data_IF_896025202815
#
_entry.id   IF_896025202815
#
_cell.length_a   1.000
_cell.length_b   1.000
_cell.length_c   1.000
_cell.angle_alpha   90.00
_cell.angle_beta   90.00
_cell.angle_gamma   90.00
#
_symmetry.space_group_name_H-M   'P 1'
#
loop_
_entity.id
_entity.type
_entity.pdbx_description
1 polymer ?
#
# COMPACT_ATOMS: atom_id res chain seq x y z
N UNK A 1 53.32 -3.92 53.36
CA UNK A 1 52.10 -3.34 52.90
C UNK A 1 50.82 -4.55 53.12
N UNK A 2 49.86 -4.24 53.50
CA UNK A 2 48.74 -5.41 53.90
C UNK A 2 48.08 -5.79 52.98
N UNK A 3 47.42 -7.13 52.92
CA UNK A 3 46.78 -7.29 51.70
C UNK A 3 45.36 -7.04 51.84
N UNK A 4 44.61 -6.21 52.46
CA UNK A 4 43.36 -5.78 53.02
C UNK A 4 43.77 -4.53 52.01
N UNK A 5 44.69 -4.14 51.76
CA UNK A 5 44.44 -2.18 50.87
C UNK A 5 44.89 -3.02 49.33
N UNK A 6 45.74 -3.99 48.71
CA UNK A 6 45.54 -4.61 47.81
C UNK A 6 44.53 -4.86 46.99
N UNK A 7 43.41 -5.42 47.64
CA UNK A 7 41.87 -5.94 47.53
C UNK A 7 41.12 -4.43 47.03
N UNK A 8 41.07 -3.26 47.92
CA UNK A 8 41.02 -1.72 47.43
C UNK A 8 41.05 -1.51 46.30
N UNK A 9 42.60 -1.35 46.31
CA UNK A 9 43.06 -0.74 44.64
C UNK A 9 42.81 -1.36 43.96
N UNK A 10 42.48 -3.11 43.58
CA UNK A 10 42.17 -3.51 42.82
C UNK A 10 40.39 -2.95 42.14
N UNK A 11 39.57 -2.98 43.63
CA UNK A 11 38.52 -2.97 43.90
C UNK A 11 38.15 -0.95 43.03
N UNK A 12 39.18 -0.28 42.97
CA UNK A 12 39.12 0.84 43.08
C UNK A 12 39.49 0.90 40.65
N UNK A 13 40.05 -0.03 41.02
CA UNK A 13 40.30 -0.02 39.56
C UNK A 13 38.84 -0.29 38.05
N UNK A 14 38.09 -1.43 38.73
CA UNK A 14 37.40 -2.28 38.10
C UNK A 14 35.97 -1.45 37.35
N UNK A 15 35.86 0.38 37.69
CA UNK A 15 34.52 0.62 37.66
C UNK A 15 34.87 2.46 37.22
N UNK A 16 35.59 2.09 35.77
CA UNK A 16 35.60 3.64 34.97
C UNK A 16 35.35 2.69 34.04
N UNK A 17 34.58 1.82 32.95
CA UNK A 17 34.07 1.31 31.88
C UNK A 17 33.50 2.74 31.58
N UNK A 18 33.77 4.38 30.97
CA UNK A 18 33.01 4.89 30.17
C UNK A 18 32.32 4.55 29.27
N UNK A 19 31.24 4.15 28.74
CA UNK A 19 30.79 3.76 27.97
C UNK A 19 30.32 5.08 26.69
N UNK A 20 31.11 4.85 25.97
CA UNK A 20 31.56 5.74 24.98
C UNK A 20 30.05 5.50 23.94
N UNK A 21 28.87 5.95 24.44
CA UNK A 21 27.80 6.28 23.66
C UNK A 21 27.59 6.49 21.98
N UNK A 22 27.82 5.73 21.00
CA UNK A 22 28.50 5.96 19.97
C UNK A 22 27.18 7.37 19.37
N UNK A 23 27.82 8.38 19.51
CA UNK A 23 26.85 9.76 18.76
C UNK A 23 25.84 9.86 17.67
N UNK A 24 24.74 9.34 17.60
CA UNK A 24 24.03 8.90 16.15
C UNK A 24 24.21 10.75 15.76
N UNK A 25 24.96 10.15 14.34
CA UNK A 25 24.45 11.80 13.48
C UNK A 25 23.19 12.37 13.65
N UNK A 26 22.67 13.23 14.04
CA UNK A 26 21.55 14.19 13.52
C UNK A 26 20.91 14.32 12.23
N UNK A 27 20.01 13.97 12.23
CA UNK A 27 19.75 13.73 10.46
C UNK A 27 19.22 14.87 10.32
N UNK A 28 19.70 15.44 8.88
CA UNK A 28 20.11 16.74 8.32
C UNK A 28 18.40 17.54 8.01
N UNK A 29 17.97 18.51 8.62
CA UNK A 29 17.25 19.26 8.37
C UNK A 29 16.60 20.26 7.46
N UNK A 30 16.01 19.86 6.75
CA UNK A 30 15.51 20.15 5.16
C UNK A 30 14.64 21.66 5.57
N UNK A 31 15.10 22.65 4.60
CA UNK A 31 13.97 23.80 4.69
C UNK A 31 14.12 23.87 3.15
N UNK A 32 12.44 24.33 2.86
CA UNK A 32 11.82 24.56 1.73
C UNK A 32 11.34 26.19 1.38
N UNK A 33 11.76 27.03 0.87
CA UNK A 33 11.10 28.53 0.86
C UNK A 33 11.26 28.93 2.33
N UNK A 34 11.97 28.99 2.96
CA UNK A 34 11.89 28.75 4.28
C UNK A 34 11.54 28.35 5.52
N UNK A 35 10.48 27.13 5.57
CA UNK A 35 9.76 26.34 6.25
C UNK A 35 10.15 25.36 6.34
N UNK A 36 10.17 24.26 7.17
CA UNK A 36 10.88 23.10 7.82
C UNK A 36 10.37 22.55 6.92
N UNK A 37 10.48 21.66 6.18
CA UNK A 37 9.74 20.15 5.71
C UNK A 37 9.49 19.07 6.75
N UNK A 38 8.82 18.77 7.15
CA UNK A 38 8.23 17.48 7.80
C UNK A 38 8.37 16.41 6.94
N UNK A 39 8.99 15.32 7.85
CA UNK A 39 9.17 13.84 7.18
C UNK A 39 9.01 12.85 7.71
N UNK A 40 8.00 11.85 7.44
CA UNK A 40 7.42 10.73 8.02
C UNK A 40 8.79 9.66 8.57
N UNK A 41 9.40 9.52 7.68
CA UNK A 41 10.87 8.99 8.00
C UNK A 41 12.20 9.93 8.19
N UNK A 42 12.50 10.31 9.28
CA UNK A 42 14.05 11.13 9.24
C UNK A 42 14.78 10.95 7.68
N UNK A 43 15.43 12.01 7.17
CA UNK A 43 16.38 12.29 6.11
C UNK A 43 17.84 11.80 6.82
N UNK A 44 18.14 11.04 5.91
CA UNK A 44 19.63 10.50 6.29
C UNK A 44 20.61 10.45 5.19
N UNK A 45 21.75 10.45 5.68
CA UNK A 45 23.21 10.72 4.92
C UNK A 45 23.64 9.38 4.41
N UNK A 46 23.64 8.84 3.55
CA UNK A 46 24.37 7.49 2.48
C UNK A 46 25.45 7.85 1.23
N UNK A 47 26.51 7.45 1.44
CA UNK A 47 27.73 7.72 0.27
C UNK A 47 28.02 9.13 -0.13
N UNK A 48 27.37 10.26 0.99
CA UNK A 48 27.62 11.67 1.02
C UNK A 48 26.83 12.17 0.55
N UNK A 49 25.59 11.33 -0.03
CA UNK A 49 24.07 12.01 -0.69
C UNK A 49 23.48 12.33 0.56
N UNK A 50 22.39 13.24 0.55
CA UNK A 50 20.90 13.24 1.39
C UNK A 50 19.70 12.40 1.08
N UNK A 51 19.48 11.56 1.26
CA UNK A 51 18.24 10.91 0.79
C UNK A 51 17.19 11.40 1.59
N UNK A 52 16.05 11.29 1.32
CA UNK A 52 14.82 11.86 1.72
C UNK A 52 14.06 10.85 0.94
N UNK A 53 13.04 10.51 1.66
CA UNK A 53 11.35 9.95 1.77
C UNK A 53 10.75 10.56 0.66
N UNK A 54 10.18 9.77 -1.01
CA UNK A 54 10.07 10.41 -1.96
C UNK A 54 8.93 11.52 -1.93
N UNK A 55 8.09 10.75 -1.32
CA UNK A 55 6.83 11.55 -0.92
C UNK A 55 6.63 12.66 -0.65
N UNK A 56 7.36 13.26 0.37
CA UNK A 56 7.76 14.67 1.86
C UNK A 56 8.56 15.41 0.24
N UNK A 57 9.34 14.79 -0.61
CA UNK A 57 10.07 16.00 -1.21
C UNK A 57 9.06 15.99 -2.62
N UNK A 58 8.76 14.93 -3.01
CA UNK A 58 8.16 15.21 -4.43
C UNK A 58 6.69 16.37 -4.37
N UNK A 59 6.10 16.19 -3.25
CA UNK A 59 4.82 16.65 -3.01
C UNK A 59 5.05 18.14 -2.20
N UNK A 60 6.29 18.44 -1.47
CA UNK A 60 6.54 19.98 -1.47
C UNK A 60 7.15 20.46 -2.17
N UNK A 61 7.53 19.64 -3.23
CA UNK A 61 8.16 20.29 -4.73
C UNK A 61 7.24 21.06 -5.63
N UNK A 62 5.66 20.93 -5.54
CA UNK A 62 4.36 20.33 -6.03
C UNK A 62 4.72 19.90 -6.96
N UNK A 63 5.06 18.33 -7.48
CA UNK A 63 4.88 17.57 -8.39
C UNK A 63 4.02 16.04 -7.99
N UNK A 64 2.95 16.03 -9.14
CA UNK A 64 2.43 14.84 -8.96
C UNK A 64 3.05 13.55 -8.72
N UNK A 65 3.23 12.47 -7.77
CA UNK A 65 3.87 11.14 -8.01
C UNK A 65 3.39 10.07 -7.77
N UNK A 66 3.73 8.53 -8.84
CA UNK A 66 3.18 7.80 -8.80
C UNK A 66 4.80 6.87 -8.23
N UNK A 67 4.05 5.14 -7.62
CA UNK A 67 5.13 4.15 -7.58
C UNK A 67 4.57 3.15 -8.18
N UNK A 68 5.03 2.53 -9.34
CA UNK A 68 4.91 1.10 -9.58
C UNK A 68 5.38 0.18 -8.56
N UNK A 69 4.87 -0.75 -8.03
CA UNK A 69 6.02 -1.60 -7.22
C UNK A 69 6.40 -2.77 -7.75
N UNK A 70 6.13 -3.73 -9.18
CA UNK A 70 6.62 -4.43 -10.08
C UNK A 70 7.42 -3.90 -10.51
N UNK A 71 7.61 -2.89 -11.11
CA UNK A 71 8.99 -2.17 -11.84
C UNK A 71 9.81 -1.75 -10.42
N UNK A 72 9.35 -1.69 -9.55
CA UNK A 72 10.38 -0.29 -8.75
C UNK A 72 10.74 0.79 -9.30
N UNK A 73 9.63 2.06 -9.89
CA UNK A 73 9.67 2.66 -10.80
C UNK A 73 9.07 3.77 -10.04
N UNK A 74 9.77 4.92 -9.30
CA UNK A 74 9.41 6.01 -9.26
C UNK A 74 8.83 6.99 -10.32
N UNK A 75 7.75 7.50 -10.61
CA UNK A 75 7.33 8.42 -12.15
C UNK A 75 6.73 9.93 -11.42
N UNK A 76 7.11 10.88 -11.59
CA UNK A 76 7.02 12.13 -10.93
C UNK A 76 7.07 13.55 -11.89
N UNK A 77 6.31 14.03 -11.99
CA UNK A 77 5.70 15.02 -12.75
C UNK A 77 5.06 16.62 -12.65
N UNK A 78 6.11 17.63 -12.87
CA UNK A 78 5.83 18.90 -12.61
C UNK A 78 6.14 19.69 -13.89
N UNK A 79 4.35 20.37 -13.97
CA UNK A 79 4.42 20.91 -15.52
C UNK A 79 4.88 19.95 -16.56
N UNK A 80 5.95 20.55 -17.71
CA UNK A 80 6.67 19.78 -18.77
C UNK A 80 7.34 18.84 -17.91
N UNK A 81 8.04 18.88 -16.69
CA UNK A 81 9.15 18.15 -16.50
C UNK A 81 8.70 16.62 -15.65
N UNK A 82 8.86 15.28 -16.54
CA UNK A 82 9.26 14.37 -16.15
C UNK A 82 9.89 13.35 -15.55
N UNK A 83 9.99 12.89 -14.30
CA UNK A 83 11.21 12.23 -13.62
C UNK A 83 10.69 10.75 -13.64
N UNK A 84 11.86 9.86 -13.93
CA UNK A 84 11.63 7.81 -13.66
C UNK A 84 12.94 8.29 -13.22
N UNK A 85 12.52 7.23 -12.03
CA UNK A 85 13.58 6.96 -11.11
C UNK A 85 13.35 5.26 -10.49
N UNK A 86 14.22 4.06 -11.31
CA UNK A 86 14.20 2.73 -11.07
C UNK A 86 15.23 2.55 -9.91
N UNK A 87 14.31 2.53 -8.74
CA UNK A 87 15.11 1.85 -7.64
C UNK A 87 16.63 0.71 -7.86
N UNK A 88 17.67 1.01 -7.47
CA UNK A 88 19.09 0.38 -8.23
C UNK A 88 19.30 0.15 -9.48
N UNK A 89 18.87 1.24 -10.41
CA UNK A 89 18.67 0.90 -12.10
C UNK A 89 18.43 2.63 -12.64
N UNK A 90 17.86 2.39 -13.91
CA UNK A 90 18.07 3.48 -14.49
C UNK A 90 17.20 4.82 -14.09
N UNK A 91 17.60 6.02 -14.34
CA UNK A 91 17.41 7.07 -14.01
C UNK A 91 17.05 8.08 -15.50
N UNK A 92 16.20 9.14 -15.36
CA UNK A 92 15.74 9.54 -16.63
C UNK A 92 14.43 11.05 -16.31
N UNK A 93 15.26 11.88 -16.88
CA UNK A 93 14.25 13.15 -17.00
C UNK A 93 13.92 13.29 -18.66
N UNK A 94 13.14 13.73 -18.60
CA UNK A 94 12.23 13.97 -19.98
C UNK A 94 12.18 12.72 -20.75
N UNK A 95 12.44 11.60 -20.42
CA UNK A 95 12.95 10.26 -21.20
C UNK A 95 13.79 10.01 -21.50
N UNK A 96 15.61 10.57 -21.60
CA UNK A 96 16.49 11.13 -20.91
C UNK A 96 17.14 10.09 -20.44
N UNK A 97 17.62 9.19 -20.61
CA UNK A 97 18.57 8.90 -19.64
C UNK A 97 19.73 9.29 -19.19
N UNK A 98 19.98 9.52 -17.62
CA UNK A 98 20.78 10.28 -16.70
C UNK A 98 21.55 9.02 -16.14
N UNK A 99 23.27 9.68 -16.21
CA UNK A 99 23.87 8.71 -14.75
C UNK A 99 23.79 9.53 -13.56
N UNK A 100 24.25 9.54 -12.66
CA UNK A 100 23.75 9.73 -11.33
C UNK A 100 24.46 9.46 -9.96
N UNK A 101 25.58 10.45 -9.37
CA UNK A 101 26.06 10.35 -8.25
C UNK A 101 25.28 9.25 -7.07
N UNK A 102 24.54 9.43 -7.30
CA UNK A 102 23.58 8.58 -6.19
C UNK A 102 21.92 8.38 -6.72
N UNK A 103 21.59 6.74 -6.57
CA UNK A 103 20.35 6.65 -6.62
C UNK A 103 19.11 6.41 -5.55
N UNK A 104 18.03 6.19 -6.29
CA UNK A 104 17.11 6.13 -5.26
C UNK A 104 17.04 4.21 -4.66
N UNK A 105 16.47 4.29 -3.51
CA UNK A 105 17.20 3.28 -2.61
C UNK A 105 15.81 2.66 -1.23
N UNK A 106 15.62 1.73 -1.00
CA UNK A 106 14.63 1.75 -0.34
C UNK A 106 15.45 1.05 1.55
N UNK A 107 15.14 1.99 2.32
CA UNK A 107 15.63 2.35 3.47
C UNK A 107 14.88 1.94 4.77
N UNK A 108 14.58 1.47 5.97
CA UNK A 108 13.98 0.96 6.97
C UNK A 108 12.47 1.03 6.27
N UNK A 109 12.22 0.72 5.34
CA UNK A 109 10.53 0.25 4.76
C UNK A 109 10.46 1.80 3.43
N UNK A 110 11.27 2.89 3.96
CA UNK A 110 10.44 4.17 3.05
C UNK A 110 11.83 3.88 1.90
N UNK A 111 10.85 4.24 0.64
CA UNK A 111 11.77 5.07 -0.99
C UNK A 111 12.16 6.32 -0.23
N UNK A 112 13.76 6.58 -0.42
CA UNK A 112 14.45 7.33 -0.27
C UNK A 112 14.91 7.61 -1.96
N UNK A 113 14.79 8.72 -2.03
CA UNK A 113 15.60 9.73 -3.24
C UNK A 113 16.75 10.45 -3.02
N UNK A 114 17.40 10.86 -3.89
CA UNK A 114 18.62 11.65 -3.41
C UNK A 114 17.81 13.07 -3.53
N UNK A 115 18.00 13.97 -2.33
CA UNK A 115 17.29 15.40 -2.46
C UNK A 115 17.57 16.52 -3.42
N UNK A 116 19.02 16.39 -4.06
CA UNK A 116 19.31 17.08 -4.49
C UNK A 116 19.13 17.10 -5.98
N UNK A 117 19.32 15.78 -6.36
CA UNK A 117 19.11 15.68 -7.90
C UNK A 117 17.50 15.41 -8.04
N UNK A 118 16.48 15.14 -7.16
CA UNK A 118 14.90 15.59 -7.38
C UNK A 118 14.94 17.25 -7.56
N UNK A 119 15.47 17.72 -6.33
CA UNK A 119 14.88 19.36 -6.28
C UNK A 119 15.72 20.08 -7.51
N UNK A 120 16.70 19.45 -8.18
CA UNK A 120 17.66 20.34 -8.90
C UNK A 120 16.80 19.88 -10.61
N UNK A 121 16.52 18.71 -10.64
CA UNK A 121 15.70 18.64 -11.92
C UNK A 121 14.18 19.28 -11.92
N UNK A 122 13.32 19.18 -10.62
CA UNK A 122 11.93 19.98 -10.11
C UNK A 122 12.46 21.36 -10.42
N UNK A 123 13.64 22.17 -10.84
CA UNK A 123 13.53 23.63 -10.82
C UNK A 123 13.82 23.93 -10.01
N UNK A 124 13.95 23.47 -8.91
CA UNK A 124 14.71 24.40 -7.14
C UNK A 124 16.14 24.29 -7.03
N UNK A 125 16.73 25.46 -6.43
CA UNK A 125 18.23 25.54 -6.10
C UNK A 125 18.47 24.88 -4.81
N UNK A 126 19.66 24.33 -4.64
CA UNK A 126 19.70 23.45 -3.33
C UNK A 126 20.78 23.63 -2.93
N UNK A 127 20.50 24.54 -1.65
CA UNK A 127 22.60 25.11 -0.83
C UNK A 127 22.12 24.29 0.59
N UNK A 128 23.37 23.90 0.70
CA UNK A 128 23.72 23.16 1.95
C UNK A 128 24.75 23.86 3.10
N UNK A 129 24.55 23.77 4.44
CA UNK A 129 24.98 24.16 5.03
C UNK A 129 25.96 22.95 6.15
N UNK A 130 27.13 23.09 6.49
CA UNK A 130 27.40 21.62 6.79
C UNK A 130 27.82 22.19 8.33
N UNK A 131 27.59 23.31 8.73
CA UNK A 131 28.07 23.98 10.30
C UNK A 131 27.03 23.65 10.76
N UNK A 132 25.75 23.42 10.08
CA UNK A 132 24.33 23.44 11.00
C UNK A 132 23.69 22.43 10.41
N UNK A 133 24.08 21.67 9.50
CA UNK A 133 22.89 20.70 9.01
C UNK A 133 21.94 20.92 8.30
N UNK A 134 21.49 22.02 7.45
CA UNK A 134 20.68 22.61 6.95
C UNK A 134 20.61 22.54 5.30
N UNK A 135 19.82 21.83 4.75
CA UNK A 135 19.75 21.87 3.52
C UNK A 135 18.68 22.98 3.30
N UNK A 136 18.67 23.89 2.49
CA UNK A 136 17.76 25.01 2.38
C UNK A 136 17.61 24.45 0.70
N UNK A 137 16.20 24.81 0.61
CA UNK A 137 15.62 24.65 -1.11
C UNK A 137 14.75 25.58 -1.12
N UNK A 138 15.13 26.49 -2.50
CA UNK A 138 13.96 27.22 -3.10
C UNK A 138 13.83 27.09 -4.63
N UNK A 139 12.64 27.17 -4.65
CA UNK A 139 11.63 27.08 -5.76
C UNK A 139 11.53 28.35 -5.88
N UNK A 140 11.32 29.06 -8.00
CA UNK A 140 11.33 29.92 -8.08
C UNK A 140 9.74 30.29 -7.51
N UNK A 141 9.36 30.96 -7.40
CA UNK A 141 7.73 31.01 -6.95
C UNK A 141 7.08 31.69 -8.38
N UNK A 142 6.46 31.00 -8.72
CA UNK A 142 5.07 31.52 -9.82
C UNK A 142 3.93 32.10 -9.15
N UNK A 143 4.10 33.50 -8.61
CA UNK A 143 3.54 34.56 -7.88
C UNK A 143 2.03 34.37 -8.28
N UNK A 144 0.98 33.32 -8.34
CA UNK A 144 -0.23 33.26 -8.74
C UNK A 144 -0.51 33.89 -7.34
N UNK A 145 -0.81 35.13 -6.83
CA UNK A 145 -1.76 35.52 -5.29
C UNK A 145 -3.16 35.15 -5.61
N UNK A 146 -3.31 34.36 -4.67
CA UNK A 146 -4.88 33.90 -4.86
C UNK A 146 -5.35 35.76 -4.55
N UNK A 147 -6.18 35.89 -5.50
CA UNK A 147 -6.71 37.49 -5.27
C UNK A 147 -7.85 36.78 -3.83
N UNK A 148 -8.27 37.72 -3.03
CA UNK A 148 -9.02 37.68 -1.93
C UNK A 148 -10.25 37.84 -2.78
N UNK A 149 -11.72 36.58 -2.85
CA UNK A 149 -12.96 37.21 -3.20
C UNK A 149 -13.32 38.02 -2.02
N UNK A 150 -13.11 39.23 -2.60
CA UNK A 150 -13.96 40.86 -1.84
C UNK A 150 -15.09 40.36 -2.23
N UNK A 151 -16.19 40.08 -0.97
CA UNK A 151 -17.52 39.92 -1.12
C UNK A 151 -18.01 41.21 -1.02
N UNK A 152 -17.94 41.90 -1.78
CA UNK A 152 -19.45 43.48 -2.14
C UNK A 152 -20.20 43.23 -2.24
N UNK A 153 -21.43 43.08 -0.82
CA UNK A 153 -22.77 42.74 -1.22
C UNK A 153 -23.48 44.14 -1.22
N UNK A 154 -24.35 44.53 -2.21
CA UNK A 154 -25.33 45.16 -2.67
C UNK A 154 -25.62 45.12 -3.73
N UNK A 155 -27.22 45.56 -3.63
CA UNK A 155 -27.66 45.80 -5.53
C UNK A 155 -28.51 44.94 -5.54
N UNK A 156 -30.05 44.88 -5.52
CA UNK A 156 -31.10 44.06 -5.61
C UNK A 156 -31.46 44.86 -7.06
N UNK A 157 -31.85 43.81 -8.01
CA UNK A 157 -32.79 44.30 -9.28
C UNK A 157 -32.96 43.38 -9.71
N UNK A 158 -34.88 43.39 -9.97
CA UNK A 158 -34.88 42.09 -10.99
C UNK A 158 -35.95 42.90 -11.91
N UNK A 159 -36.14 41.67 -13.36
CA UNK A 159 -37.00 42.07 -14.10
C UNK A 159 -37.42 40.42 -14.86
N UNK A 160 -38.45 41.10 -15.26
CA UNK A 160 -39.22 39.46 -15.90
C UNK A 160 -39.29 39.34 -17.35
N UNK A 161 -39.56 38.13 -18.15
CA UNK A 161 -40.49 37.83 -19.20
C UNK A 161 -39.01 36.90 -20.63
N UNK A 162 -39.60 35.72 -20.81
CA UNK A 162 -41.11 35.79 -21.15
C UNK A 162 -40.88 34.33 -21.96
N UNK A 163 -42.13 33.58 -22.29
CA UNK A 163 -42.43 32.14 -22.70
C UNK A 163 -42.24 32.21 -24.45
N UNK A 164 -42.48 30.88 -24.76
CA UNK A 164 -43.09 30.77 -26.19
C UNK A 164 -42.02 31.13 -27.77
N UNK A 165 -41.84 30.09 -28.93
CA UNK A 165 -43.38 29.16 -28.85
C UNK A 165 -42.00 28.16 -30.08
N UNK A 166 -42.05 27.13 -30.51
CA UNK A 166 -42.74 26.23 -30.74
C UNK A 166 -42.28 25.77 -31.92
N UNK A 167 -43.27 24.58 -32.76
CA UNK A 167 -42.42 23.45 -33.39
C UNK A 167 -42.28 23.52 -34.97
N UNK A 168 -42.57 22.50 -35.36
CA UNK A 168 -42.37 21.98 -37.24
C UNK A 168 -40.81 22.27 -38.24
N UNK A 169 -40.51 21.37 -38.76
CA UNK A 169 -40.94 20.07 -39.24
C UNK A 169 -39.99 19.90 -40.71
N UNK A 170 -40.59 18.48 -41.56
CA UNK A 170 -39.79 18.23 -42.69
C UNK A 170 -38.52 17.99 -42.98
N UNK A 171 -38.22 17.29 -43.73
CA UNK A 171 -38.45 16.46 -45.04
C UNK A 171 -37.04 15.40 -45.73
N UNK A 172 -37.52 14.75 -46.70
CA UNK A 172 -38.35 13.25 -47.17
C UNK A 172 -37.40 12.16 -47.45
N UNK A 173 -37.96 11.05 -47.46
CA UNK A 173 -37.22 10.15 -48.52
C UNK A 173 -35.86 9.34 -48.77
N UNK A 174 -35.65 8.38 -49.14
CA UNK A 174 -36.24 7.43 -50.07
C UNK A 174 -35.97 6.06 -49.74
N UNK A 175 -36.46 5.46 -50.10
CA UNK A 175 -36.70 4.26 -50.33
C UNK A 175 -35.53 2.75 -50.87
N UNK A 176 -35.15 1.76 -50.92
CA UNK A 176 -36.30 0.92 -51.09
C UNK A 176 -35.84 -0.44 -51.54
N UNK A 177 -36.75 -1.46 -51.20
CA UNK A 177 -37.41 -2.73 -51.30
C UNK A 177 -35.97 -3.73 -51.31
N UNK A 178 -36.24 -5.47 -51.13
CA UNK A 178 -37.35 -6.58 -51.21
C UNK A 178 -37.00 -7.69 -50.97
N UNK A 179 -37.47 -8.63 -50.71
CA UNK A 179 -37.41 -9.93 -50.88
C UNK A 179 -36.48 -10.84 -50.58
N UNK A 180 -36.31 -12.11 -49.86
CA UNK A 180 -37.54 -13.25 -49.85
C UNK A 180 -37.50 -14.17 -48.97
N UNK A 181 -38.09 -15.59 -49.01
CA UNK A 181 -38.29 -16.38 -47.98
C UNK A 181 -37.68 -17.50 -48.18
N UNK A 182 -38.40 -18.71 -47.42
CA UNK A 182 -38.43 -20.11 -47.79
C UNK A 182 -37.02 -20.77 -47.31
N UNK A 183 -36.64 -21.98 -47.09
CA UNK A 183 -37.28 -22.87 -46.33
C UNK A 183 -36.73 -23.47 -44.87
N UNK A 184 -37.12 -23.90 -43.80
CA UNK A 184 -38.12 -25.59 -43.31
C UNK A 184 -37.59 -26.57 -43.46
N UNK A 185 -38.30 -27.38 -42.57
CA UNK A 185 -37.91 -28.88 -42.37
C UNK A 185 -36.63 -28.91 -41.63
N UNK A 186 -36.43 -30.04 -40.60
CA UNK A 186 -37.75 -31.01 -39.49
C UNK A 186 -36.86 -31.35 -38.60
N UNK A 187 -37.55 -32.15 -37.58
CA UNK A 187 -37.56 -32.64 -36.44
C UNK A 187 -36.85 -34.49 -36.55
N UNK A 188 -36.18 -35.44 -35.38
CA UNK A 188 -36.89 -35.17 -34.70
C UNK A 188 -36.12 -35.85 -33.19
N UNK A 189 -35.41 -35.90 -32.29
CA UNK A 189 -36.82 -36.69 -31.20
C UNK A 189 -35.93 -35.88 -30.07
N UNK A 190 -36.48 -35.47 -28.44
CA UNK A 190 -38.11 -35.53 -27.50
C UNK A 190 -37.96 -36.75 -26.49
N UNK A 191 -38.82 -36.31 -25.66
CA UNK A 191 -38.76 -36.60 -23.96
C UNK A 191 -37.50 -36.01 -23.20
N UNK A 192 -38.78 -35.45 -22.17
CA UNK A 192 -39.99 -35.61 -21.47
C UNK A 192 -40.11 -36.66 -20.84
N UNK A 193 -40.33 -36.76 -19.72
CA UNK A 193 -40.92 -35.43 -18.61
C UNK A 193 -40.96 -36.15 -17.15
N UNK A 194 -40.42 -35.49 -16.14
CA UNK A 194 -40.89 -34.53 -15.19
C UNK A 194 -40.08 -33.93 -14.21
N UNK A 195 -40.91 -32.33 -13.30
CA UNK A 195 -41.81 -31.21 -13.92
C UNK A 195 -42.30 -32.09 -12.08
N UNK A 196 -41.64 -31.74 -10.57
CA UNK A 196 -42.60 -31.68 -9.26
C UNK A 196 -41.71 -30.88 -8.55
N UNK A 197 -42.71 -30.01 -7.72
CA UNK A 197 -42.36 -29.13 -6.52
C UNK A 197 -42.89 -29.21 -5.36
N UNK A 198 -41.50 -28.95 -4.30
CA UNK A 198 -41.70 -28.89 -2.85
C UNK A 198 -40.66 -28.60 -2.21
N UNK A 199 -41.23 -27.75 -0.89
CA UNK A 199 -40.14 -27.61 -0.41
C UNK A 199 -39.99 -27.05 1.20
N UNK A 200 -39.80 -28.36 1.73
CA UNK A 200 -39.35 -28.18 2.97
C UNK A 200 -38.34 -28.84 3.66
N UNK A 201 -37.23 -28.43 4.47
CA UNK A 201 -36.50 -28.93 5.59
C UNK A 201 -35.61 -30.05 5.03
N UNK A 202 -34.08 -30.18 4.54
CA UNK A 202 -33.48 -30.15 6.47
C UNK A 202 -31.85 -29.42 6.07
N UNK A 203 -31.49 -28.72 7.34
CA UNK A 203 -30.44 -28.32 6.99
C UNK A 203 -29.54 -29.24 7.06
N UNK A 204 -28.78 -29.99 6.17
CA UNK A 204 -27.24 -30.99 7.24
C UNK A 204 -26.37 -30.65 5.83
N UNK A 205 -25.40 -29.75 5.47
CA UNK A 205 -24.11 -29.22 5.32
C UNK A 205 -23.07 -30.30 6.26
N UNK A 206 -23.23 -31.45 6.60
CA UNK A 206 -22.35 -31.52 7.54
C UNK A 206 -21.23 -31.46 7.87
N UNK A 207 -20.94 -30.81 9.42
CA UNK A 207 -19.81 -30.17 9.67
C UNK A 207 -18.95 -31.65 9.95
N UNK A 208 -18.51 -31.91 9.29
CA UNK A 208 -16.90 -32.70 9.15
C UNK A 208 -15.98 -32.01 9.98
N UNK A 209 -15.80 -30.70 10.84
CA UNK A 209 -15.32 -30.31 11.80
C UNK A 209 -14.75 -31.74 12.71
N UNK A 210 -13.84 -32.52 12.11
CA UNK A 210 -13.01 -33.77 12.85
C UNK A 210 -12.62 -32.52 13.88
N UNK A 211 -13.20 -33.14 15.51
CA UNK A 211 -12.83 -32.88 16.66
C UNK A 211 -11.44 -33.04 17.39
N UNK A 212 -10.31 -32.47 16.47
CA UNK A 212 -8.90 -32.19 16.86
C UNK A 212 -8.87 -31.54 18.42
N UNK A 213 -8.31 -32.09 19.42
CA UNK A 213 -8.31 -31.30 20.21
C UNK A 213 -7.28 -30.08 19.99
N UNK A 214 -7.24 -28.97 20.81
CA UNK A 214 -6.04 -28.16 20.21
C UNK A 214 -4.71 -28.43 20.46
N UNK A 215 -4.59 -29.77 21.28
CA UNK A 215 -2.99 -30.24 21.50
C UNK A 215 -2.38 -30.82 20.32
N UNK A 216 -3.50 -31.09 19.19
CA UNK A 216 -3.49 -31.51 17.95
C UNK A 216 -2.98 -31.02 16.80
N UNK A 217 -3.88 -29.48 16.71
CA UNK A 217 -3.68 -28.72 15.83
C UNK A 217 -2.26 -28.06 15.37
N UNK A 218 -1.98 -27.56 14.74
CA UNK A 218 -0.59 -26.80 13.83
C UNK A 218 -0.82 -25.32 14.46
N UNK A 219 0.58 -24.75 14.74
CA UNK A 219 0.46 -23.26 14.93
C UNK A 219 -0.34 -22.25 13.68
N UNK A 220 -0.26 -22.63 12.73
CA UNK A 220 -0.74 -22.36 11.64
C UNK A 220 -2.60 -21.83 12.37
N UNK A 221 -3.03 -23.44 12.17
CA UNK A 221 -4.25 -23.57 12.42
C UNK A 221 -5.07 -22.77 13.94
N UNK A 222 -4.23 -22.83 15.11
CA UNK A 222 -4.51 -22.27 15.79
C UNK A 222 -4.73 -20.63 16.41
N UNK A 223 -3.34 -20.02 15.28
CA UNK A 223 -3.56 -18.49 14.27
C UNK A 223 -4.69 -18.38 13.82
N UNK A 224 -5.52 -19.18 13.32
CA UNK A 224 -6.74 -18.44 12.39
C UNK A 224 -7.65 -19.01 13.16
N UNK A 225 -8.00 -19.77 14.17
CA UNK A 225 -8.71 -19.75 15.29
C UNK A 225 -8.81 -18.75 15.91
N UNK A 226 -7.59 -18.29 16.58
CA UNK A 226 -7.54 -16.73 17.22
C UNK A 226 -8.23 -15.63 16.60
N UNK A 227 -7.38 -15.56 14.97
CA UNK A 227 -8.00 -14.18 14.10
C UNK A 227 -9.52 -14.24 13.93
N UNK A 228 -10.05 -15.59 13.81
CA UNK A 228 -11.68 -15.58 13.92
C UNK A 228 -12.36 -15.30 14.85
N UNK A 229 -11.75 -15.20 15.98
CA UNK A 229 -12.18 -14.88 17.23
C UNK A 229 -12.16 -12.89 17.62
N UNK A 230 -10.67 -12.36 17.20
CA UNK A 230 -10.69 -10.91 17.24
C UNK A 230 -11.07 -9.98 15.73
N UNK A 231 -12.10 -10.80 15.12
CA UNK A 231 -12.49 -10.33 13.53
C UNK A 231 -13.86 -8.90 13.98
N UNK A 232 -13.40 -7.78 13.34
CA UNK A 232 -14.27 -6.64 13.67
C UNK A 232 -15.31 -6.18 12.09
N UNK A 233 -16.53 -7.06 11.94
CA UNK A 233 -17.63 -7.03 11.32
C UNK A 233 -18.01 -5.61 10.53
N UNK A 234 -17.51 -4.54 11.12
CA UNK A 234 -17.67 -3.07 10.80
C UNK A 234 -16.79 -2.59 10.50
N UNK A 235 -15.64 -3.60 9.78
CA UNK A 235 -14.13 -3.25 9.22
C UNK A 235 -14.31 -3.97 7.73
N UNK A 236 -15.55 -5.21 7.65
CA UNK A 236 -16.03 -5.83 6.63
C UNK A 236 -17.11 -4.97 5.69
N UNK A 237 -17.51 -4.41 6.08
CA UNK A 237 -19.12 -4.17 5.19
C UNK A 237 -18.73 -3.75 3.57
N UNK A 238 -19.61 -4.66 2.75
CA UNK A 238 -19.39 -4.59 1.67
C UNK A 238 -18.06 -5.36 0.91
N UNK A 239 -17.72 -5.97 1.72
CA UNK A 239 -15.99 -6.83 2.01
C UNK A 239 -16.30 -8.10 0.97
N UNK A 240 -15.64 -8.75 -0.12
CA UNK A 240 -15.73 -9.81 -0.95
C UNK A 240 -14.50 -10.06 -1.01
N UNK A 241 -13.87 -10.89 -0.11
CA UNK A 241 -12.36 -11.25 -0.66
C UNK A 241 -11.70 -12.99 -0.03
N UNK A 242 -11.18 -13.81 -1.10
CA UNK A 242 -10.86 -14.98 -0.38
C UNK A 242 -9.57 -15.26 -0.70
N UNK A 243 -8.67 -15.18 0.94
CA UNK A 243 -7.45 -15.07 1.07
C UNK A 243 -6.90 -16.82 1.14
N UNK A 244 -5.80 -17.14 0.14
CA UNK A 244 -5.58 -18.47 0.37
C UNK A 244 -4.17 -18.42 0.48
N UNK A 245 -3.56 -19.26 1.34
CA UNK A 245 -2.42 -19.47 2.57
C UNK A 245 -2.00 -20.71 1.49
N UNK A 246 -0.66 -21.13 1.73
CA UNK A 246 0.56 -21.98 1.06
C UNK A 246 1.21 -22.04 2.35
N UNK A 247 1.45 -22.71 2.67
CA UNK A 247 2.61 -22.84 3.91
C UNK A 247 3.39 -23.70 3.82
N UNK A 248 4.79 -23.24 3.47
CA UNK A 248 5.78 -24.21 2.80
C UNK A 248 6.88 -24.47 3.68
N UNK A 249 7.36 -24.19 5.26
CA UNK A 249 7.63 -24.92 6.13
C UNK A 249 7.33 -24.93 7.25
N UNK A 250 7.74 -25.03 8.59
CA UNK A 250 7.17 -25.52 9.74
C UNK A 250 6.08 -26.76 9.74
N UNK A 251 5.25 -26.91 10.18
CA UNK A 251 3.93 -27.20 9.21
C UNK A 251 3.56 -27.12 7.74
N UNK A 252 3.66 -27.68 7.17
CA UNK A 252 3.31 -27.14 5.61
C UNK A 252 1.98 -27.79 5.18
N UNK A 253 0.96 -26.57 5.09
CA UNK A 253 -0.17 -26.89 4.26
C UNK A 253 -0.86 -25.86 3.96
N UNK A 254 -2.21 -26.27 3.00
CA UNK A 254 -2.80 -25.10 2.87
C UNK A 254 -4.15 -24.48 3.58
N UNK A 255 -4.38 -23.60 3.94
CA UNK A 255 -5.23 -22.96 4.74
C UNK A 255 -6.07 -22.00 3.63
N UNK A 256 -7.52 -21.01 4.32
CA UNK A 256 -7.88 -20.19 3.62
C UNK A 256 -8.72 -19.06 4.78
N UNK A 257 -8.71 -18.10 4.58
CA UNK A 257 -9.80 -17.12 5.10
C UNK A 257 -10.72 -16.23 4.13
N UNK A 258 -12.16 -16.47 4.45
CA UNK A 258 -12.83 -15.61 3.74
C UNK A 258 -13.79 -14.74 4.63
N UNK A 259 -13.68 -13.26 3.77
CA UNK A 259 -13.98 -11.99 4.77
C UNK A 259 -15.06 -11.63 3.57
N UNK A 260 -16.79 -11.92 3.82
CA UNK A 260 -17.56 -11.65 2.81
C UNK A 260 -19.15 -11.46 3.79
N UNK A 261 -19.65 -10.26 3.58
CA UNK A 261 -21.20 -10.16 3.54
C UNK A 261 -20.67 -9.32 5.08
N UNK A 262 -19.85 -9.58 6.02
CA UNK A 262 -19.69 -8.90 6.95
C UNK A 262 -19.64 -10.22 8.06
N UNK A 263 -18.72 -11.11 7.99
CA UNK A 263 -18.64 -12.10 8.55
C UNK A 263 -17.30 -12.59 8.37
N UNK A 264 -16.65 -13.68 8.96
CA UNK A 264 -15.17 -14.42 8.32
C UNK A 264 -15.05 -15.49 9.08
N UNK A 265 -14.83 -16.35 7.66
CA UNK A 265 -14.66 -17.99 7.69
C UNK A 265 -13.28 -18.37 7.59
N UNK A 266 -12.56 -19.21 8.10
CA UNK A 266 -11.38 -19.93 7.86
C UNK A 266 -11.69 -21.17 7.91
N UNK A 267 -10.43 -22.14 7.22
CA UNK A 267 -10.20 -23.61 7.58
C UNK A 267 -9.25 -23.98 6.66
N UNK A 268 -8.53 -25.50 6.75
CA UNK A 268 -8.06 -26.06 6.25
C UNK A 268 -8.04 -25.88 4.54
N UNK A 269 -7.11 -26.55 3.75
CA UNK A 269 -7.52 -26.98 2.69
C UNK A 269 -7.39 -25.41 1.11
N UNK A 270 -8.00 -25.90 0.33
CA UNK A 270 -7.50 -24.74 -0.63
C UNK A 270 -9.05 -24.70 -1.37
N UNK A 271 -9.35 -23.21 -1.31
CA UNK A 271 -10.17 -22.13 -1.88
C UNK A 271 -10.36 -22.54 -3.38
N UNK A 272 -11.88 -22.52 -4.03
CA UNK A 272 -12.01 -22.94 -5.08
C UNK A 272 -11.49 -21.26 -6.11
N UNK A 273 -11.77 -20.29 -5.32
CA UNK A 273 -11.51 -19.09 -6.12
C UNK A 273 -10.70 -17.88 -5.51
N UNK A 274 -9.45 -18.17 -5.12
CA UNK A 274 -9.00 -17.08 -3.86
C UNK A 274 -8.54 -15.94 -4.70
N UNK A 275 -8.47 -14.48 -3.85
CA UNK A 275 -8.44 -12.78 -4.29
C UNK A 275 -7.29 -12.99 -4.43
N UNK A 276 -6.43 -13.58 -3.64
CA UNK A 276 -4.72 -12.98 -3.42
C UNK A 276 -4.38 -14.48 -3.03
N UNK A 277 -3.26 -14.95 -3.35
CA UNK A 277 -2.48 -16.31 -2.79
C UNK A 277 -1.43 -15.90 -2.18
N UNK A 278 -1.26 -16.60 -1.04
CA UNK A 278 -0.12 -15.81 0.08
C UNK A 278 1.00 -17.49 0.32
N UNK A 279 2.06 -17.40 0.03
CA UNK A 279 2.98 -18.55 -0.07
C UNK A 279 4.55 -18.06 0.55
N UNK A 280 3.68 -18.87 1.72
CA UNK A 280 4.88 -18.79 3.32
C UNK A 280 5.31 -19.52 3.74
N UNK A 281 6.21 -19.12 4.88
CA UNK A 281 6.85 -20.26 5.81
C UNK A 281 6.15 -19.70 7.28
N UNK A 282 5.96 -20.76 8.36
CA UNK A 282 5.14 -20.77 9.23
C UNK A 282 5.47 -19.90 10.01
N UNK A 283 6.56 -19.77 10.94
CA UNK A 283 7.15 -19.42 11.74
C UNK A 283 7.16 -17.69 10.68
N UNK A 284 7.31 -17.12 9.81
CA UNK A 284 7.43 -15.83 9.06
C UNK A 284 6.26 -15.52 8.81
N UNK A 285 5.20 -16.34 8.87
CA UNK A 285 3.61 -15.56 8.57
C UNK A 285 3.46 -15.06 10.14
N UNK A 286 3.89 -16.28 10.98
CA UNK A 286 3.50 -15.91 12.97
C UNK A 286 4.19 -14.55 13.49
N UNK A 287 5.63 -14.38 12.88
CA UNK A 287 6.00 -13.48 12.91
C UNK A 287 5.72 -12.07 12.49
N UNK A 288 5.13 -12.34 11.25
CA UNK A 288 4.24 -11.04 10.74
C UNK A 288 3.49 -10.58 11.56
N UNK A 289 2.45 -11.49 11.41
CA UNK A 289 1.10 -11.44 12.35
C UNK A 289 1.30 -10.81 13.90
N UNK A 290 2.29 -10.95 14.45
CA UNK A 290 2.39 -10.25 15.71
C UNK A 290 3.34 -9.42 15.77
N UNK A 291 3.55 -8.86 14.52
CA UNK A 291 4.32 -7.13 14.47
C UNK A 291 5.69 -7.39 14.75
N UNK A 292 6.79 -9.07 14.69
CA UNK A 292 8.09 -8.82 15.38
C UNK A 292 8.54 -8.89 13.46
N UNK A 293 8.20 -9.27 12.89
CA UNK A 293 8.74 -8.93 11.79
C UNK A 293 7.68 -8.00 10.63
N UNK A 294 8.25 -7.21 9.82
CA UNK A 294 7.67 -6.04 8.57
C UNK A 294 7.28 -6.93 7.65
N UNK A 295 5.95 -7.54 7.52
CA UNK A 295 4.76 -7.76 6.94
C UNK A 295 5.27 -7.26 5.02
N UNK A 296 5.58 -6.12 4.81
CA UNK A 296 5.93 -5.27 3.46
C UNK A 296 7.12 -5.46 3.65
N UNK A 297 8.33 -5.25 4.29
CA UNK A 297 10.01 -5.28 4.22
C UNK A 297 9.41 -7.05 4.02
N UNK A 298 9.35 -8.28 4.53
CA UNK A 298 9.64 -9.22 4.70
C UNK A 298 8.67 -10.27 2.63
N UNK A 299 7.96 -9.10 2.19
CA UNK A 299 7.36 -9.55 0.96
C UNK A 299 8.92 -8.22 0.47
N UNK A 300 8.90 -7.21 0.10
CA UNK A 300 9.86 -6.93 -0.71
C UNK A 300 11.31 -7.48 -0.87
N UNK A 301 11.65 -8.09 0.21
CA UNK A 301 12.85 -8.64 0.20
C UNK A 301 12.75 -10.38 -0.03
N UNK A 302 11.59 -10.58 -0.49
CA UNK A 302 11.05 -11.97 -1.19
C UNK A 302 11.57 -13.45 -0.34
N UNK A 303 10.85 -12.96 1.21
CA UNK A 303 11.25 -14.13 2.77
C UNK A 303 9.85 -14.49 1.94
N UNK A 304 8.80 -14.62 1.64
CA UNK A 304 7.39 -14.99 0.69
C UNK A 304 6.99 -14.72 -0.78
N UNK A 305 5.83 -15.22 -1.18
CA UNK A 305 5.75 -15.01 -2.34
C UNK A 305 3.90 -14.44 -2.19
N UNK A 306 3.76 -13.69 -3.02
CA UNK A 306 2.43 -13.10 -3.20
C UNK A 306 2.03 -13.12 -4.66
N UNK A 307 0.08 -14.10 -4.64
CA UNK A 307 0.00 -13.87 -6.35
C UNK A 307 -1.54 -13.38 -5.92
N UNK A 308 -1.72 -11.84 -6.92
CA UNK A 308 -3.30 -11.78 -6.81
C UNK A 308 -2.20 -10.02 -5.88
N UNK A 309 -3.90 -9.21 -5.42
CA UNK A 309 -3.31 -8.30 -5.11
C UNK A 309 -2.76 -8.12 -3.67
N UNK A 310 -1.08 -7.32 -3.68
CA UNK A 310 -0.57 -7.75 -2.52
C UNK A 310 -0.79 -6.33 -1.14
N UNK A 311 -1.71 -5.39 -1.71
CA UNK A 311 -2.70 -4.73 -1.03
C UNK A 311 -3.60 -5.42 -0.32
N UNK A 312 -4.16 -6.18 -0.71
CA UNK A 312 -5.26 -7.17 0.24
C UNK A 312 -4.58 -8.09 1.68
N UNK A 313 -3.61 -7.91 1.62
CA UNK A 313 -2.83 -8.46 3.06
C UNK A 313 -2.40 -7.21 3.92
N UNK A 314 -2.00 -5.91 3.80
CA UNK A 314 -2.28 -5.22 4.61
C UNK A 314 -4.12 -4.88 4.83
N UNK A 315 -5.15 -4.62 3.94
CA UNK A 315 -6.45 -4.70 4.79
C UNK A 315 -6.77 -6.21 5.45
N UNK A 316 -6.07 -7.06 5.03
CA UNK A 316 -6.39 -8.20 5.91
C UNK A 316 -6.48 -8.08 7.43
N UNK A 317 -5.33 -7.28 7.87
CA UNK A 317 -5.14 -7.15 9.44
C UNK A 317 -5.57 -6.35 9.84
N UNK A 318 -6.49 -5.47 9.17
CA UNK A 318 -7.30 -4.21 9.70
C UNK A 318 -8.84 -4.45 9.49
N UNK A 319 -9.30 -6.02 9.48
CA UNK A 319 -10.50 -6.39 9.70
C UNK A 319 -10.44 -6.96 10.91
N UNK A 320 -9.45 -7.15 11.92
CA UNK A 320 -9.20 -7.97 13.26
C UNK A 320 -9.01 -6.81 14.25
N UNK A 321 -9.06 -7.33 15.40
CA UNK A 321 -8.32 -6.39 17.12
C UNK A 321 -6.69 -6.69 16.90
N UNK A 322 -6.09 -6.27 17.22
CA UNK A 322 -4.29 -6.26 17.53
C UNK A 322 -4.89 -7.51 18.62
N UNK A 323 -3.27 -8.67 18.52
CA UNK A 323 -3.35 -9.10 19.29
C UNK A 323 -3.17 -8.31 20.39
N UNK A 324 -3.58 -9.12 21.65
CA UNK A 324 -3.20 -8.48 22.90
C UNK A 324 -2.02 -8.81 23.95
N UNK A 325 -1.01 -7.37 23.96
CA UNK A 325 0.08 -7.92 24.66
C UNK A 325 0.22 -8.76 26.21
N UNK A 326 0.01 -9.34 26.66
CA UNK A 326 0.04 -9.86 27.93
C UNK A 326 1.66 -9.41 28.43
#
# INVERSE_FOLDING_TARGET
MSKKYLLIVVSLLFVLAIAVVPAQAAAPSIMLNGQTLQTDTPPMIENGSTMVPMRAIFEALGAQVAWDATTKTISAVKGDTTLELVIGGDVKVNGQKLDVDAQATILNGSTMVPLRFVSESMGAKVDWNPDTQIITITTATDTTTPEDPTVEEDGTVTDDTDATDDADATDDTDATDDTDATDDTDATDDTDATDDTDATDDTNATDEAASQTDADKTPFALYLDDLKTRFLPEKAEGVSTTYQFVITDGNPGSYYVIIKDGECTVGEGTADSPTVTITVGEQLWLDIASGKEDGTLAYFNKKFEVDGDPTLIQKLQTYFEPESAE
#
